data_IF_936832877115
#
_entry.id   IF_936832877115
#
_cell.length_a   1.000
_cell.length_b   1.000
_cell.length_c   1.000
_cell.angle_alpha   90.00
_cell.angle_beta   90.00
_cell.angle_gamma   90.00
#
_symmetry.space_group_name_H-M   'P 1'
#
loop_
_entity.id
_entity.type
_entity.pdbx_description
1 polymer ?
#
# COMPACT_ATOMS: atom_id res chain seq x y z
N UNK A 1 0.61 17.07 -1.37
CA UNK A 1 0.49 15.71 -2.38
C UNK A 1 -0.02 14.67 -1.26
N UNK A 2 -0.72 13.24 -1.82
CA UNK A 2 -0.82 11.97 -1.37
C UNK A 2 -1.16 11.02 -2.23
N UNK A 3 -0.26 10.19 -1.49
CA UNK A 3 0.37 9.09 -2.22
C UNK A 3 0.15 7.49 -1.55
N UNK A 4 -0.20 6.65 -2.01
CA UNK A 4 -0.47 5.75 -1.24
C UNK A 4 0.02 3.84 -2.06
N UNK A 5 0.76 2.99 -0.92
CA UNK A 5 1.56 2.15 -0.85
C UNK A 5 0.67 1.22 -0.81
N UNK A 6 0.44 0.33 -2.06
CA UNK A 6 -0.52 -0.83 -2.31
C UNK A 6 0.32 -2.32 -2.58
N UNK A 7 -0.37 -3.48 -2.45
CA UNK A 7 -0.08 -4.73 -2.61
C UNK A 7 -0.49 -5.90 -1.76
N UNK A 8 0.14 -6.87 -2.12
CA UNK A 8 -0.45 -8.18 -1.19
C UNK A 8 0.26 -7.96 0.03
N UNK A 9 -0.93 -8.89 1.16
CA UNK A 9 -0.58 -9.24 2.15
C UNK A 9 1.20 -10.08 2.55
N UNK A 10 1.74 -9.44 3.60
CA UNK A 10 2.97 -9.70 3.60
C UNK A 10 4.00 -9.10 2.76
N UNK A 11 3.88 -8.00 1.38
CA UNK A 11 4.72 -7.23 0.63
C UNK A 11 5.07 -6.13 1.41
N UNK A 12 5.04 -5.37 2.37
CA UNK A 12 5.87 -4.61 3.22
C UNK A 12 5.46 -2.98 3.06
N UNK A 13 4.06 -3.16 2.70
CA UNK A 13 3.68 -1.70 2.60
C UNK A 13 3.90 -0.87 3.94
N UNK A 14 3.39 -1.17 5.08
CA UNK A 14 3.48 -0.76 6.28
C UNK A 14 5.06 -0.05 6.19
N UNK A 15 5.95 -1.16 6.10
CA UNK A 15 7.18 -1.11 6.27
C UNK A 15 7.95 -0.02 5.46
N UNK A 16 7.89 0.10 4.69
CA UNK A 16 7.77 0.56 3.19
C UNK A 16 7.59 2.52 3.68
N UNK A 17 6.24 2.16 3.89
CA UNK A 17 5.47 3.80 4.33
C UNK A 17 6.49 3.98 5.80
N UNK A 18 6.40 3.66 6.52
CA UNK A 18 7.16 4.35 7.76
C UNK A 18 8.42 4.51 7.39
N UNK A 19 9.69 3.73 6.61
CA UNK A 19 10.77 4.41 6.55
C UNK A 19 11.07 5.78 5.04
N UNK A 20 9.83 5.55 4.52
CA UNK A 20 9.91 6.72 3.47
C UNK A 20 9.32 8.24 4.17
N UNK A 21 8.42 8.02 5.10
CA UNK A 21 8.02 9.18 5.88
C UNK A 21 8.59 9.87 6.44
N UNK A 22 9.68 9.86 6.86
CA UNK A 22 10.53 10.65 7.48
C UNK A 22 11.41 11.82 6.38
N UNK A 23 11.86 10.87 5.41
CA UNK A 23 12.55 10.55 4.18
C UNK A 23 11.89 11.84 3.44
N UNK A 24 10.67 11.69 3.13
CA UNK A 24 9.62 12.89 2.08
C UNK A 24 9.04 13.83 3.13
N UNK A 25 9.79 13.45 4.31
CA UNK A 25 8.13 14.90 5.56
C UNK A 25 7.17 14.90 5.12
N UNK A 26 6.79 13.82 5.43
CA UNK A 26 5.10 13.16 5.60
C UNK A 26 4.56 12.66 6.53
N UNK A 27 3.13 13.23 6.39
CA UNK A 27 2.12 12.59 7.66
C UNK A 27 2.07 11.37 6.95
N UNK A 28 1.48 10.47 8.08
CA UNK A 28 1.49 8.64 7.81
C UNK A 28 0.02 8.34 8.34
N UNK A 29 -0.49 7.82 7.02
CA UNK A 29 -1.76 7.42 7.49
C UNK A 29 -2.33 5.58 6.79
N UNK A 30 -1.97 5.09 8.12
CA UNK A 30 -1.83 3.52 8.58
C UNK A 30 -3.14 2.98 9.11
N UNK A 31 -3.20 1.71 7.97
CA UNK A 31 -4.96 0.80 7.72
C UNK A 31 -4.51 0.26 9.70
N UNK A 32 -5.68 0.48 10.15
CA UNK A 32 -5.94 0.23 11.75
C UNK A 32 -6.67 -1.70 11.25
N UNK A 33 -6.42 -2.53 11.03
CA UNK A 33 -6.57 -3.76 10.59
C UNK A 33 -6.82 -4.27 11.82
N UNK A 34 -6.50 -4.36 12.96
CA UNK A 34 -6.45 -4.85 14.51
C UNK A 34 -7.86 -4.73 14.94
N UNK A 35 -8.92 -4.20 14.62
CA UNK A 35 -10.22 -3.43 14.83
C UNK A 35 -11.29 -4.05 14.68
N UNK A 36 -10.76 -5.48 13.98
CA UNK A 36 -12.03 -5.63 12.95
C UNK A 36 -12.11 -6.83 13.59
N UNK A 37 -13.19 -6.99 14.65
CA UNK A 37 -13.56 -8.13 15.00
C UNK A 37 -13.90 -9.73 14.87
N UNK A 38 -14.40 -9.66 13.53
CA UNK A 38 -14.40 -10.96 12.78
C UNK A 38 -13.00 -11.74 11.82
N UNK A 39 -11.86 -10.52 11.95
CA UNK A 39 -11.03 -10.99 11.82
C UNK A 39 -10.02 -12.31 11.74
N UNK A 40 -10.01 -12.63 12.45
CA UNK A 40 -9.55 -14.08 13.17
C UNK A 40 -10.81 -15.07 12.78
N UNK A 41 -11.78 -14.76 13.16
CA UNK A 41 -12.69 -16.20 12.65
C UNK A 41 -12.89 -15.87 10.68
N UNK A 42 -12.62 -14.83 10.54
CA UNK A 42 -12.57 -14.75 9.20
C UNK A 42 -11.65 -16.07 8.16
N UNK A 43 -10.15 -16.06 8.69
CA UNK A 43 -9.03 -16.93 8.31
C UNK A 43 -9.43 -18.26 8.64
N UNK A 44 -10.42 -18.71 9.71
CA UNK A 44 -11.01 -19.88 10.43
C UNK A 44 -12.14 -20.18 9.09
N UNK A 45 -13.14 -19.68 8.96
CA UNK A 45 -14.23 -19.69 8.38
C UNK A 45 -14.16 -18.46 7.32
N UNK A 46 -14.00 -18.27 5.75
CA UNK A 46 -13.98 -17.32 5.16
C UNK A 46 -15.47 -17.28 4.66
N UNK A 47 -16.37 -18.14 4.33
CA UNK A 47 -17.50 -18.61 3.70
C UNK A 47 -18.47 -17.84 4.58
N UNK A 48 -18.25 -18.10 5.82
CA UNK A 48 -19.13 -17.75 6.85
C UNK A 48 -19.07 -16.26 7.52
N UNK A 49 -17.96 -15.63 7.68
CA UNK A 49 -17.40 -14.35 8.41
C UNK A 49 -16.88 -13.37 6.92
N UNK A 50 -17.33 -13.09 5.30
CA UNK A 50 -16.72 -12.99 4.67
C UNK A 50 -17.18 -11.43 4.66
N UNK A 51 -18.48 -11.44 4.62
CA UNK A 51 -19.89 -10.14 4.33
C UNK A 51 -19.22 -9.90 5.25
N UNK A 52 -19.33 -10.02 6.70
CA UNK A 52 -18.80 -9.14 7.98
C UNK A 52 -17.96 -8.51 8.20
N UNK A 53 -17.03 -9.14 7.71
CA UNK A 53 -15.34 -8.63 7.94
C UNK A 53 -15.08 -7.69 6.70
N UNK A 54 -15.96 -7.66 5.26
CA UNK A 54 -15.53 -6.75 4.21
C UNK A 54 -15.98 -5.43 4.30
N UNK A 55 -17.39 -5.91 5.27
CA UNK A 55 -18.43 -4.86 5.49
C UNK A 55 -17.98 -3.88 6.34
N UNK A 56 -17.49 -4.08 7.73
CA UNK A 56 -15.79 -3.69 9.04
C UNK A 56 -15.28 -3.22 8.07
N UNK A 57 -14.59 -3.63 7.33
CA UNK A 57 -13.19 -2.89 6.80
C UNK A 57 -13.88 -1.70 5.83
N UNK A 58 -14.77 -1.86 4.99
CA UNK A 58 -15.15 -0.97 4.21
C UNK A 58 -15.75 0.71 4.80
N UNK A 59 -16.24 -0.02 5.81
CA UNK A 59 -16.99 1.46 7.00
C UNK A 59 -15.96 2.03 7.66
N UNK A 60 -15.02 0.90 8.29
CA UNK A 60 -13.64 1.73 8.85
C UNK A 60 -12.79 2.82 8.17
N UNK A 61 -12.29 1.83 7.05
CA UNK A 61 -11.62 2.88 5.83
C UNK A 61 -12.06 3.96 5.79
N UNK A 62 -13.44 4.04 4.85
CA UNK A 62 -14.27 5.05 4.61
C UNK A 62 -14.36 5.92 5.79
N UNK A 63 -14.64 5.65 6.77
CA UNK A 63 -14.20 6.74 7.97
C UNK A 63 -12.91 7.51 8.35
N UNK A 64 -11.99 6.21 8.59
CA UNK A 64 -10.72 7.18 8.70
C UNK A 64 -9.96 7.71 7.18
N UNK A 65 -10.13 7.05 6.20
CA UNK A 65 -9.52 8.21 5.22
C UNK A 65 -10.49 9.83 5.32
N UNK A 66 -12.22 9.54 5.14
CA UNK A 66 -12.86 10.82 4.69
C UNK A 66 -12.27 11.93 5.99
N UNK A 67 -12.09 11.05 7.00
CA UNK A 67 -11.71 12.25 8.18
C UNK A 67 -10.14 12.40 8.60
N UNK A 68 -9.42 12.06 8.19
CA UNK A 68 -7.70 12.08 8.11
C UNK A 68 -6.99 13.09 6.97
N UNK A 69 -7.63 12.14 5.66
CA UNK A 69 -6.69 12.58 4.40
C UNK A 69 -6.98 14.07 4.10
N UNK A 70 -8.33 14.56 4.28
CA UNK A 70 -8.52 16.69 4.03
C UNK A 70 -8.01 16.83 5.63
N UNK A 71 -7.50 16.45 6.61
CA UNK A 71 -7.17 17.06 7.51
C UNK A 71 -5.35 17.17 7.71
N UNK A 72 -4.89 16.02 7.38
CA UNK A 72 -3.75 15.86 6.79
C UNK A 72 -3.13 16.88 6.08
N UNK A 73 -3.95 16.98 4.53
CA UNK A 73 -3.64 17.78 3.96
C UNK A 73 -3.74 19.47 3.78
N UNK A 74 -4.37 19.71 4.58
CA UNK A 74 -4.99 21.09 4.81
C UNK A 74 -3.33 21.28 5.95
N UNK A 75 -3.00 20.62 6.37
CA UNK A 75 -1.56 20.79 7.10
C UNK A 75 -0.41 21.80 6.60
N UNK A 76 -0.64 21.41 5.00
CA UNK A 76 0.66 21.88 3.53
C UNK A 76 1.49 20.48 3.97
N UNK A 77 1.11 19.55 4.46
CA UNK A 77 2.27 18.47 4.68
C UNK A 77 1.65 17.26 3.37
N UNK A 78 3.02 16.50 2.62
CA UNK A 78 2.29 15.36 2.31
C UNK A 78 1.97 14.25 3.05
N UNK A 79 1.00 13.29 2.55
CA UNK A 79 0.16 12.57 3.18
C UNK A 79 0.90 10.99 1.91
N UNK A 80 1.44 9.92 3.11
CA UNK A 80 1.59 8.64 2.70
C UNK A 80 0.65 7.94 3.52
N UNK A 81 -0.07 7.28 2.61
CA UNK A 81 -1.21 5.71 3.61
C UNK A 81 -0.80 4.50 3.22
N UNK A 82 -0.85 3.32 3.70
CA UNK A 82 -0.19 2.35 3.47
C UNK A 82 -1.45 0.71 2.94
N UNK A 83 -2.41 2.23 1.95
CA UNK A 83 -3.83 1.33 1.71
C UNK A 83 -4.17 2.46 1.11
N UNK A 84 -5.32 2.23 -0.06
CA UNK A 84 -6.49 2.97 -0.80
C UNK A 84 -7.69 2.48 -0.62
N UNK A 85 -8.52 3.07 -0.96
CA UNK A 85 -10.34 2.74 -0.80
C UNK A 85 -10.57 1.48 -1.69
N UNK A 86 -9.70 1.93 -2.98
CA UNK A 86 -10.41 0.90 -3.94
C UNK A 86 -9.93 -0.60 -3.72
N UNK A 87 -8.85 -0.58 -2.93
CA UNK A 87 -8.56 -2.00 -2.27
C UNK A 87 -9.91 -3.08 -1.67
N UNK A 88 -10.66 -2.33 -1.27
CA UNK A 88 -11.75 -3.31 -0.76
C UNK A 88 -12.82 -3.63 -1.43
N UNK A 89 -12.89 -3.00 -2.92
CA UNK A 89 -13.71 -3.95 -3.59
C UNK A 89 -13.04 -4.94 -4.50
N UNK A 90 -11.44 -4.95 -4.24
CA UNK A 90 -11.20 -5.93 -4.65
C UNK A 90 -10.82 -7.16 -3.97
N UNK A 91 -10.56 -6.93 -2.59
CA UNK A 91 -10.92 -8.15 -1.65
C UNK A 91 -12.78 -8.37 -1.49
N UNK A 92 -13.66 -7.75 -1.76
CA UNK A 92 -14.77 -7.99 -1.92
C UNK A 92 -15.20 -9.05 -2.76
N UNK A 93 -13.98 -8.88 -4.66
CA UNK A 93 -14.71 -9.41 -5.53
C UNK A 93 -14.00 -10.98 -5.03
N UNK A 94 -13.20 -11.46 -4.34
CA UNK A 94 -12.73 -12.52 -4.21
C UNK A 94 -13.30 -13.18 -2.82
N UNK A 95 -13.83 -12.37 -2.18
CA UNK A 95 -14.43 -13.31 -0.90
C UNK A 95 -16.03 -13.27 -0.76
N UNK A 96 -16.74 -12.34 -1.65
CA UNK A 96 -18.16 -12.26 -1.73
C UNK A 96 -19.11 -12.57 -3.18
N UNK A 97 -19.77 -13.08 -3.18
CA UNK A 97 -20.57 -13.59 -4.14
C UNK A 97 -21.89 -13.24 -4.35
N UNK A 98 -22.84 -13.46 -5.59
CA UNK A 98 -24.43 -13.46 -5.81
C UNK A 98 -24.55 -11.92 -4.94
N UNK A 99 -25.58 -11.91 -4.15
CA UNK A 99 -26.31 -10.99 -3.25
C UNK A 99 -25.51 -9.95 -2.31
N UNK A 100 -24.85 -10.70 -1.74
CA UNK A 100 -23.59 -10.01 -0.79
C UNK A 100 -22.72 -9.21 -1.14
N UNK A 101 -21.93 -9.41 -2.60
CA UNK A 101 -21.29 -8.64 -3.89
C UNK A 101 -21.90 -7.94 -4.39
N UNK A 102 -22.70 -7.42 -4.75
CA UNK A 102 -23.68 -6.66 -5.46
C UNK A 102 -24.19 -5.59 -4.30
N UNK A 103 -24.55 -6.36 -3.04
CA UNK A 103 -25.23 -4.97 -2.03
C UNK A 103 -23.65 -4.14 -1.66
N UNK A 104 -22.49 -5.27 -1.34
CA UNK A 104 -21.56 -4.46 -1.07
C UNK A 104 -20.80 -3.61 -1.89
N UNK A 105 -21.16 -3.96 -3.31
CA UNK A 105 -20.28 -2.53 -4.10
C UNK A 105 -21.69 -1.50 -4.49
N UNK A 106 -22.39 -1.61 -4.00
CA UNK A 106 -23.45 -0.47 -4.44
C UNK A 106 -22.89 0.42 -3.08
N UNK A 107 -22.78 0.07 -1.80
CA UNK A 107 -22.24 0.93 -0.46
C UNK A 107 -20.80 1.12 -1.42
N UNK A 108 -19.87 0.08 -1.82
CA UNK A 108 -18.95 1.08 -2.30
C UNK A 108 -18.92 2.22 -3.06
N UNK A 109 -19.10 2.08 -3.89
CA UNK A 109 -19.61 3.06 -5.29
C UNK A 109 -19.99 4.20 -4.07
N UNK A 110 -20.94 4.64 -3.29
CA UNK A 110 -22.02 5.43 -2.44
C UNK A 110 -21.05 5.91 -1.41
N UNK A 111 -19.84 5.60 -1.47
CA UNK A 111 -18.68 5.74 -0.57
C UNK A 111 -17.33 6.31 -1.73
N UNK A 112 -16.98 5.60 -2.48
CA UNK A 112 -16.17 6.35 -2.97
C UNK A 112 -16.27 7.51 -3.76
N UNK A 113 -17.31 8.02 -3.75
CA UNK A 113 -17.59 9.04 -4.40
C UNK A 113 -17.10 10.67 -3.51
N UNK A 114 -16.99 10.30 -2.23
CA UNK A 114 -16.50 11.12 -1.30
C UNK A 114 -14.75 10.82 -1.05
N UNK A 115 -14.41 10.31 -1.02
CA UNK A 115 -12.88 9.81 -1.09
C UNK A 115 -11.84 10.49 -2.26
N UNK A 116 -11.03 11.08 -1.09
CA UNK A 116 -9.74 11.54 -2.21
C UNK A 116 -9.12 10.86 -2.53
N UNK A 117 -8.60 10.80 -4.15
CA UNK A 117 -7.85 9.93 -4.26
C UNK A 117 -6.67 10.44 -4.46
N UNK A 118 -5.48 8.99 -4.16
CA UNK A 118 -3.79 9.56 -3.81
C UNK A 118 -3.20 9.78 -5.53
N UNK A 119 -2.53 11.24 -5.79
CA UNK A 119 -2.06 11.16 -6.19
C UNK A 119 -0.85 10.13 -7.29
N UNK A 120 -0.49 9.08 -6.34
CA UNK A 120 0.51 8.67 -7.01
C UNK A 120 -0.05 7.10 -6.19
N UNK A 121 -0.24 5.78 -6.57
CA UNK A 121 0.07 4.32 -6.10
C UNK A 121 1.09 3.98 -5.99
N UNK A 122 1.96 3.33 -5.07
CA UNK A 122 3.34 2.98 -4.91
C UNK A 122 2.87 1.37 -4.98
N UNK A 123 2.96 0.52 -6.18
CA UNK A 123 1.98 -1.19 -6.19
C UNK A 123 3.68 -2.04 -5.68
N UNK A 124 3.66 -2.05 -4.76
CA UNK A 124 4.67 -3.19 -4.59
C UNK A 124 4.21 -4.75 -4.22
N UNK A 125 5.09 -5.60 -5.55
CA UNK A 125 5.06 -6.82 -6.22
C UNK A 125 6.01 -7.50 -5.42
N UNK A 126 5.09 -9.07 -5.41
CA UNK A 126 6.31 -10.15 -4.54
C UNK A 126 6.11 -11.28 -5.50
N UNK A 127 7.05 -12.22 -5.46
CA UNK A 127 6.26 -13.83 -5.61
C UNK A 127 5.75 -14.13 -4.18
N UNK A 128 4.78 -14.98 -4.92
CA UNK A 128 4.19 -15.83 -3.24
C UNK A 128 5.04 -16.61 -2.32
N UNK A 129 6.09 -17.15 -3.14
CA UNK A 129 7.00 -17.70 -2.11
C UNK A 129 7.31 -16.37 -1.06
N UNK A 130 7.67 -15.30 -1.32
CA UNK A 130 8.80 -14.12 -0.69
C UNK A 130 7.22 -13.77 0.02
N UNK A 131 6.29 -13.67 -0.32
CA UNK A 131 4.72 -13.50 0.37
C UNK A 131 4.59 -14.42 1.46
N UNK A 132 4.81 -15.86 0.96
CA UNK A 132 4.02 -16.38 2.42
C UNK A 132 5.54 -16.63 3.35
N UNK A 133 6.79 -16.52 3.16
CA UNK A 133 8.04 -16.29 3.76
C UNK A 133 7.95 -15.16 4.80
N UNK A 134 7.27 -13.96 4.53
CA UNK A 134 7.24 -12.56 4.73
C UNK A 134 6.29 -13.17 5.87
N UNK A 135 4.91 -13.34 5.58
CA UNK A 135 3.56 -13.35 6.45
C UNK A 135 4.00 -14.49 7.81
N UNK A 136 4.73 -15.80 7.53
CA UNK A 136 5.84 -16.62 8.51
C UNK A 136 6.63 -15.56 9.30
N UNK A 137 7.69 -15.21 8.50
CA UNK A 137 8.18 -14.34 9.62
C UNK A 137 7.91 -13.49 11.05
N UNK A 138 6.24 -12.55 9.99
CA UNK A 138 5.81 -11.73 11.18
C UNK A 138 4.99 -12.15 12.12
N UNK A 139 4.69 -13.87 11.95
CA UNK A 139 3.86 -14.38 12.73
C UNK A 139 2.93 -13.93 13.70
N UNK A 140 2.07 -13.69 12.56
CA UNK A 140 0.58 -12.84 13.53
C UNK A 140 -0.67 -14.02 13.64
N UNK A 141 -0.88 -13.98 15.12
CA UNK A 141 -1.68 -15.15 15.17
C UNK A 141 -2.20 -15.81 14.23
N UNK A 142 -3.38 -14.66 14.10
CA UNK A 142 -4.80 -14.67 12.71
C UNK A 142 -4.57 -15.01 11.37
N UNK A 143 -2.71 -14.97 11.24
CA UNK A 143 -2.32 -14.81 9.40
C UNK A 143 -1.47 -16.73 9.72
N UNK A 144 -1.17 -17.25 11.06
CA UNK A 144 -0.69 -18.83 10.73
C UNK A 144 -1.25 -19.63 10.21
N UNK A 145 -2.32 -19.71 9.80
CA UNK A 145 -3.06 -20.58 8.92
C UNK A 145 -3.39 -19.95 7.38
N UNK A 146 -2.84 -18.89 7.27
CA UNK A 146 -2.83 -18.95 5.83
C UNK A 146 -2.30 -19.29 4.75
N UNK A 147 -3.46 -19.60 3.55
CA UNK A 147 -3.07 -20.81 3.00
C UNK A 147 -2.99 -20.36 1.42
N UNK A 148 -1.87 -20.46 0.96
CA UNK A 148 -1.04 -20.48 -0.03
C UNK A 148 -1.80 -20.32 -1.69
N UNK A 149 -3.14 -20.42 -1.77
CA UNK A 149 -3.88 -20.59 -2.57
C UNK A 149 -4.36 -19.19 -2.61
N UNK A 150 -4.82 -19.04 -1.60
CA UNK A 150 -5.79 -17.68 -1.44
C UNK A 150 -4.98 -16.44 -1.23
N UNK A 151 -3.25 -16.69 -0.88
CA UNK A 151 -2.39 -15.36 -1.19
C UNK A 151 -2.01 -15.37 -2.99
N UNK A 152 -1.83 -16.83 -3.47
CA UNK A 152 -1.63 -16.80 -5.16
C UNK A 152 -3.65 -15.80 -5.62
N UNK A 153 -4.65 -16.46 -5.52
CA UNK A 153 -6.00 -15.43 -5.91
C UNK A 153 -5.58 -13.67 -5.47
N UNK A 154 -5.13 -13.51 -4.39
CA UNK A 154 -5.47 -11.92 -4.25
C UNK A 154 -3.95 -11.79 -4.78
N UNK A 155 -2.57 -12.40 -4.99
CA UNK A 155 -1.73 -11.76 -5.81
C UNK A 155 -2.33 -11.62 -7.25
N UNK A 156 -2.76 -12.50 -7.89
CA UNK A 156 -3.57 -12.11 -9.47
C UNK A 156 -4.43 -11.04 -9.70
N UNK A 157 -5.39 -10.83 -8.44
CA UNK A 157 -6.12 -10.32 -8.24
C UNK A 157 -5.86 -8.79 -8.42
N UNK A 158 -4.27 -8.29 -7.73
CA UNK A 158 -3.88 -6.91 -7.43
C UNK A 158 -3.28 -6.74 -8.88
N UNK A 159 -2.54 -7.76 -9.59
CA UNK A 159 -2.18 -7.22 -10.63
C UNK A 159 -3.08 -7.26 -11.75
N UNK A 160 -4.35 -7.83 -11.51
CA UNK A 160 -5.08 -7.32 -12.67
C UNK A 160 -5.53 -6.43 -12.23
N UNK A 161 -5.81 -5.69 -11.19
CA UNK A 161 -6.86 -4.14 -10.84
C UNK A 161 -5.30 -3.44 -11.02
N UNK A 162 -4.12 -3.23 -10.16
CA UNK A 162 -3.58 -2.41 -9.98
C UNK A 162 -2.66 -2.02 -11.99
N UNK A 163 -2.28 -3.32 -12.64
CA UNK A 163 -1.37 -3.03 -13.65
C UNK A 163 -2.59 -2.97 -15.06
N UNK A 164 -3.54 -2.90 -14.74
CA UNK A 164 -4.97 -2.01 -15.60
C UNK A 164 -4.48 -0.92 -16.58
N UNK A 165 -4.46 -0.76 -17.77
CA UNK A 165 -4.32 0.51 -18.68
C UNK A 165 -5.37 1.69 -18.13
N UNK A 166 -6.82 0.98 -17.42
CA UNK A 166 -7.93 2.16 -17.30
C UNK A 166 -8.10 2.89 -16.40
N UNK A 167 -6.72 2.92 -15.52
CA UNK A 167 -6.85 3.69 -14.03
C UNK A 167 -6.26 5.49 -14.38
N UNK A 168 -7.37 6.08 -13.46
CA UNK A 168 -7.03 7.58 -13.50
C UNK A 168 -5.49 7.97 -13.02
N UNK A 169 -4.98 7.03 -11.89
CA UNK A 169 -4.08 7.58 -11.00
C UNK A 169 -2.92 6.77 -11.10
N UNK A 170 -1.86 7.28 -11.23
CA UNK A 170 -0.62 7.00 -12.05
C UNK A 170 -0.46 5.80 -10.58
N UNK A 171 0.15 4.84 -11.29
CA UNK A 171 0.67 3.66 -10.54
C UNK A 171 2.54 3.33 -10.92
N UNK A 172 2.82 3.32 -9.63
CA UNK A 172 4.85 2.95 -10.04
C UNK A 172 4.76 1.59 -9.26
N UNK A 173 5.00 0.95 -10.42
CA UNK A 173 4.98 -0.81 -9.75
C UNK A 173 6.60 -0.57 -9.19
N UNK A 174 6.82 -1.33 -8.26
CA UNK A 174 8.10 -1.81 -7.57
C UNK A 174 8.35 -3.12 -7.42
N UNK A 175 9.12 -4.19 -7.74
CA UNK A 175 9.35 -5.62 -7.36
C UNK A 175 10.07 -5.65 -5.87
N UNK A 176 9.50 -5.86 -5.16
CA UNK A 176 10.29 -6.74 -3.82
C UNK A 176 10.80 -7.07 -3.63
N UNK A 177 11.07 -8.24 -4.91
CA UNK A 177 11.80 -9.68 -4.59
C UNK A 177 13.12 -9.32 -4.24
N UNK A 178 13.84 -8.42 -5.19
CA UNK A 178 15.01 -8.34 -5.01
C UNK A 178 15.67 -7.09 -4.81
N UNK A 179 14.42 -6.31 -3.93
CA UNK A 179 14.72 -5.37 -2.78
C UNK A 179 15.16 -5.38 -1.72
N UNK A 180 15.69 -5.57 -0.60
CA UNK A 180 16.14 -5.41 0.76
C UNK A 180 15.89 -4.01 1.62
N UNK A 181 14.85 -3.08 0.78
CA UNK A 181 14.71 -1.27 1.69
C UNK A 181 14.73 -1.64 3.26
N UNK A 182 14.54 -2.68 3.95
CA UNK A 182 15.03 -2.55 5.02
C UNK A 182 16.11 -2.66 5.77
N UNK A 183 17.12 -3.33 5.02
CA UNK A 183 18.41 -3.41 5.81
C UNK A 183 19.65 -2.26 4.92
N UNK A 184 19.08 -3.03 3.44
CA UNK A 184 19.57 -1.67 2.28
C UNK A 184 19.45 -0.71 2.20
N UNK A 185 20.24 0.65 2.60
CA UNK A 185 19.97 2.21 2.25
C UNK A 185 19.88 2.27 0.61
N UNK A 186 20.64 1.72 -0.36
CA UNK A 186 20.82 1.96 -1.71
C UNK A 186 19.53 2.13 -2.18
N UNK A 187 18.56 0.61 -1.80
CA UNK A 187 17.39 0.03 -2.60
C UNK A 187 16.40 1.06 -1.86
N UNK A 188 16.18 1.43 -0.96
CA UNK A 188 15.65 2.37 0.29
C UNK A 188 15.80 3.72 -0.97
N UNK A 189 16.95 4.13 -0.86
CA UNK A 189 16.97 5.33 -1.98
C UNK A 189 16.62 5.04 -3.32
N UNK A 190 17.00 4.18 -4.41
CA UNK A 190 16.40 4.17 -5.57
C UNK A 190 14.78 4.36 -5.07
N UNK A 191 14.19 3.46 -4.31
CA UNK A 191 12.25 3.51 -4.12
C UNK A 191 12.14 5.24 -4.29
N UNK A 192 12.75 5.57 -3.59
CA UNK A 192 12.47 7.20 -2.72
C UNK A 192 12.44 7.65 -4.35
N UNK A 193 13.70 8.18 -4.62
CA UNK A 193 14.50 8.66 -5.96
C UNK A 193 12.86 8.31 -7.06
N UNK A 194 12.85 7.12 -7.35
CA UNK A 194 11.59 7.09 -7.91
C UNK A 194 10.04 7.69 -7.93
N UNK A 195 9.94 7.76 -6.43
CA UNK A 195 7.79 8.24 -6.13
C UNK A 195 8.91 9.90 -6.18
N UNK A 196 9.88 10.45 -5.92
CA UNK A 196 9.81 11.85 -5.95
C UNK A 196 9.80 12.15 -7.33
N UNK A 197 10.55 11.40 -8.29
CA UNK A 197 10.80 11.09 -10.00
C UNK A 197 8.77 11.37 -10.62
N UNK A 198 8.03 10.74 -9.86
CA UNK A 198 6.53 10.75 -10.55
C UNK A 198 5.66 11.87 -10.19
N UNK A 199 5.92 12.14 -8.59
CA UNK A 199 5.47 13.00 -8.00
C UNK A 199 5.87 14.35 -8.35
N UNK A 200 6.86 14.15 -9.48
CA UNK A 200 7.82 15.70 -9.55
C UNK A 200 7.95 16.66 -8.62
N UNK A 201 8.76 15.83 -7.21
CA UNK A 201 8.95 16.54 -5.99
C UNK A 201 10.53 16.80 -6.73
N UNK A 202 11.36 17.89 -5.81
CA UNK A 202 12.41 18.62 -6.15
C UNK A 202 13.53 17.17 -5.99
N UNK A 203 14.79 16.38 -6.74
CA UNK A 203 14.98 15.50 -6.89
C UNK A 203 16.07 15.37 -5.36
N UNK A 204 16.33 14.86 -4.44
CA UNK A 204 17.35 14.46 -3.65
C UNK A 204 18.47 14.58 -4.03
N UNK A 205 19.16 15.70 -4.54
CA UNK A 205 20.41 15.38 -4.85
C UNK A 205 21.59 14.93 -3.84
N UNK A 206 21.88 14.08 -3.72
CA UNK A 206 23.21 13.45 -2.97
C UNK A 206 24.12 14.58 -3.22
N UNK A 207 24.36 15.24 -2.16
CA UNK A 207 25.74 15.88 -2.39
C UNK A 207 27.29 15.22 -3.20
N UNK A 208 26.91 15.73 -4.55
CA UNK A 208 28.07 15.57 -5.29
C UNK A 208 29.66 15.51 -4.50
N UNK A 209 30.24 14.50 -4.06
CA UNK A 209 31.60 14.37 -3.68
C UNK A 209 32.67 15.71 -4.33
N UNK A 210 32.22 16.60 -3.70
CA UNK A 210 33.05 17.71 -4.16
C UNK A 210 34.71 17.17 -4.22
N UNK A 211 35.20 16.79 -4.84
CA UNK A 211 36.67 16.61 -5.44
C UNK A 211 37.36 17.66 -6.02
N UNK A 212 36.88 18.67 -4.45
CA UNK A 212 38.00 20.15 -4.48
C UNK A 212 39.63 19.79 -5.14
N UNK A 213 40.00 19.23 -5.88
CA UNK A 213 41.42 19.32 -6.41
C UNK A 213 41.41 19.39 -7.81
N UNK A 214 40.89 20.93 -8.05
CA UNK A 214 42.06 21.42 -9.20
C UNK A 214 43.40 21.67 -9.22
N UNK A 215 44.18 20.50 -9.61
CA UNK A 215 45.79 20.77 -10.05
C UNK A 215 46.46 22.85 -9.95
N UNK A 216 46.73 22.90 -8.69
CA UNK A 216 47.61 23.97 -8.66
C UNK A 216 48.40 24.12 -10.15
N UNK A 217 48.35 25.10 -10.73
CA UNK A 217 49.58 25.62 -11.82
C UNK A 217 51.03 25.89 -11.25
N UNK A 218 52.08 25.21 -11.16
CA UNK A 218 53.44 25.28 -10.89
C UNK A 218 53.98 26.11 -11.65
N UNK A 219 54.07 26.87 -12.06
CA UNK A 219 55.50 28.05 -12.50
C UNK A 219 56.61 27.99 -11.79
#
# INVERSE_FOLDING_TARGET
MYFAIEGVIGVGKTTLARLLQPRLDTNLLLEVFEENPFLSNFYSDRARYAFQTQIFFLLSRYYQQNRNVPAMLEQNKHLISDYTFEKDALFASINLHGDELEMYYRVHEALAEKMIPPSLIVYLRASIDTLMQRITLRDRPYERNMERGYIAELNQAYDDFFLSNSRKTPVLVIDSNQLDFVHNSQDLDWIENRVRQVLQMAPFQPELPIDARSPEHAD
#
